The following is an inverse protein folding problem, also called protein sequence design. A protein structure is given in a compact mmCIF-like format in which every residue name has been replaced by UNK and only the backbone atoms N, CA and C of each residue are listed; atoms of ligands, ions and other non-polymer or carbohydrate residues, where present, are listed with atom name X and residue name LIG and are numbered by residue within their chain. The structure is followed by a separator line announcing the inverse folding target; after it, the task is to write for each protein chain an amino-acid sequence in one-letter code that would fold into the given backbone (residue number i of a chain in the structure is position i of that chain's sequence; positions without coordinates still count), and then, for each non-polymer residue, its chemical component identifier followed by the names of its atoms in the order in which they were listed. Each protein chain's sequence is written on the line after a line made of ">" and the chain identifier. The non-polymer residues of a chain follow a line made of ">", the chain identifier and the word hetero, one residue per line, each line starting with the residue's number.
data_IF_042249884833
#
_entry.id   IF_042249884833
#
_cell.length_a   1.000
_cell.length_b   1.000
_cell.length_c   1.000
_cell.angle_alpha   90.00
_cell.angle_beta   90.00
_cell.angle_gamma   90.00
#
_symmetry.space_group_name_H-M   'P 1'
#
loop_
_entity.id
_entity.type
_entity.pdbx_description
1 polymer ?
#
# COMPACT_ATOMS: atom_id res chain seq x y z
N UNK A 1 36.72 -14.02 14.49
CA UNK A 1 35.08 -13.09 14.74
C UNK A 1 33.93 -13.51 14.11
N UNK A 2 33.27 -13.24 14.67
CA UNK A 2 32.30 -14.47 13.79
C UNK A 2 31.34 -13.49 12.76
N UNK A 3 30.98 -14.51 12.26
CA UNK A 3 30.46 -13.55 11.03
C UNK A 3 28.69 -12.87 11.43
N UNK A 4 28.26 -11.51 11.03
CA UNK A 4 27.10 -11.08 11.38
C UNK A 4 26.28 -11.23 10.48
N UNK A 5 25.42 -11.75 10.34
CA UNK A 5 24.10 -12.77 9.38
C UNK A 5 23.56 -11.41 9.08
N UNK A 6 23.05 -11.23 8.09
CA UNK A 6 22.77 -10.44 7.02
C UNK A 6 22.24 -9.11 7.52
N UNK A 7 22.68 -7.84 6.71
CA UNK A 7 21.65 -6.57 6.93
C UNK A 7 20.40 -7.15 6.32
N UNK A 8 19.43 -7.21 7.18
CA UNK A 8 18.15 -7.05 6.78
C UNK A 8 17.83 -5.70 5.13
N UNK A 9 18.02 -5.80 5.26
CA UNK A 9 17.99 -4.57 3.76
C UNK A 9 16.52 -4.26 3.50
N UNK A 10 15.61 -4.33 4.07
CA UNK A 10 14.24 -4.44 3.36
C UNK A 10 13.63 -4.45 4.98
N UNK A 11 14.26 -3.74 6.11
CA UNK A 11 13.49 -3.10 7.28
C UNK A 11 13.02 -1.88 7.04
N UNK A 12 12.03 -1.14 6.50
CA UNK A 12 11.94 0.17 6.70
C UNK A 12 11.29 0.69 7.95
N UNK A 13 12.20 1.66 8.89
CA UNK A 13 12.43 2.19 10.00
C UNK A 13 12.01 3.92 10.19
N UNK A 14 10.61 4.11 10.08
CA UNK A 14 10.03 5.74 10.56
C UNK A 14 11.66 6.72 11.05
N UNK A 15 12.20 6.79 10.68
CA UNK A 15 13.17 7.79 10.70
C UNK A 15 13.11 9.04 11.93
N UNK A 16 11.43 9.38 12.03
CA UNK A 16 11.70 10.14 13.47
C UNK A 16 11.16 9.52 14.38
N UNK A 17 10.46 8.73 14.74
CA UNK A 17 10.12 7.74 15.95
C UNK A 17 10.79 6.58 16.07
N UNK A 18 11.42 6.47 15.06
CA UNK A 18 11.97 4.91 15.22
C UNK A 18 11.16 3.55 15.04
N UNK A 19 9.86 3.63 15.03
CA UNK A 19 8.86 2.56 14.55
C UNK A 19 8.75 1.65 13.19
N UNK A 20 9.08 0.52 13.45
CA UNK A 20 9.43 -0.38 12.28
C UNK A 20 8.16 -1.28 12.39
N UNK A 21 7.02 -1.13 12.91
CA UNK A 21 5.95 -2.34 12.96
C UNK A 21 5.01 -1.71 11.93
N UNK A 22 4.33 -0.22 11.89
CA UNK A 22 3.05 0.00 11.81
C UNK A 22 3.15 0.87 10.74
N UNK A 23 2.39 1.03 9.21
CA UNK A 23 2.67 1.34 8.51
C UNK A 23 1.04 1.85 7.77
N UNK A 24 1.05 2.89 7.39
CA UNK A 24 -0.43 2.91 6.45
C UNK A 24 -0.44 3.62 5.10
N UNK A 25 -0.81 3.51 4.12
CA UNK A 25 -1.07 4.75 2.82
C UNK A 25 -2.37 5.16 3.02
N UNK A 26 -2.12 6.11 2.15
CA UNK A 26 -3.08 6.93 1.61
C UNK A 26 -2.90 7.15 0.17
N UNK A 27 -3.84 6.86 -0.49
CA UNK A 27 -4.23 6.88 -1.85
C UNK A 27 -5.38 7.85 -2.16
N UNK A 28 -4.95 9.08 -2.70
CA UNK A 28 -5.85 9.82 -3.08
C UNK A 28 -6.38 9.82 -4.84
N UNK A 29 -7.57 10.12 -4.80
CA UNK A 29 -8.00 9.74 -6.04
C UNK A 29 -7.99 8.36 -6.93
N UNK A 30 -8.73 7.62 -6.20
CA UNK A 30 -9.00 6.09 -6.86
C UNK A 30 -10.16 6.07 -7.32
N UNK A 31 -10.05 5.99 -8.71
CA UNK A 31 -11.57 5.28 -9.88
C UNK A 31 -11.71 3.95 -9.23
N UNK A 32 -12.81 3.59 -9.07
CA UNK A 32 -13.09 2.16 -8.95
C UNK A 32 -14.26 1.83 -10.12
N UNK A 33 -13.98 1.31 -11.18
CA UNK A 33 -14.76 0.83 -11.87
C UNK A 33 -15.54 -0.98 -12.67
N UNK A 34 -16.72 -0.92 -11.73
CA UNK A 34 -17.31 -2.33 -11.64
C UNK A 34 -18.21 -2.76 -12.99
N UNK A 35 -18.26 -3.80 -13.72
CA UNK A 35 -18.79 -3.64 -14.66
C UNK A 35 -19.77 -4.99 -14.09
N UNK A 36 -21.20 -4.40 -14.00
CA UNK A 36 -22.33 -5.82 -13.77
C UNK A 36 -23.06 -5.60 -15.05
N UNK A 37 -22.94 -7.46 -15.29
CA UNK A 37 -24.13 -7.85 -15.84
C UNK A 37 -25.31 -7.94 -15.58
N UNK A 38 -26.91 -7.73 -15.90
CA UNK A 38 -27.95 -8.06 -15.55
C UNK A 38 -28.49 -9.65 -15.98
N UNK A 39 -28.73 -10.60 -15.00
CA UNK A 39 -28.88 -11.78 -14.95
C UNK A 39 -30.33 -11.71 -15.71
N UNK A 40 -30.80 -12.62 -15.97
CA UNK A 40 -32.57 -12.70 -16.74
C UNK A 40 -33.25 -13.14 -15.58
N UNK A 41 -32.90 -13.73 -14.29
CA UNK A 41 -33.88 -13.37 -12.88
C UNK A 41 -33.68 -12.50 -12.74
N UNK A 42 -33.15 -10.94 -13.08
CA UNK A 42 -33.30 -10.06 -12.08
C UNK A 42 -32.02 -9.40 -11.22
N UNK A 43 -31.32 -10.51 -10.61
CA UNK A 43 -29.89 -10.42 -10.40
C UNK A 43 -28.71 -9.92 -10.80
N UNK A 44 -27.85 -8.88 -10.16
CA UNK A 44 -26.68 -8.88 -10.78
C UNK A 44 -25.45 -9.80 -10.44
N UNK A 45 -24.64 -9.94 -11.78
CA UNK A 45 -23.88 -10.94 -11.45
C UNK A 45 -22.25 -9.64 -11.84
N UNK A 46 -20.86 -9.44 -10.79
CA UNK A 46 -19.83 -8.70 -11.74
C UNK A 46 -19.24 -9.21 -12.25
N UNK A 47 -18.74 -8.82 -13.10
CA UNK A 47 -18.03 -9.29 -15.11
C UNK A 47 -16.54 -8.64 -14.19
N UNK A 48 -16.74 -7.90 -14.06
CA UNK A 48 -15.16 -7.39 -14.08
C UNK A 48 -15.17 -6.27 -13.27
N UNK A 49 -14.13 -6.05 -12.29
CA UNK A 49 -13.81 -4.85 -11.47
C UNK A 49 -12.57 -4.45 -11.63
N UNK A 50 -12.15 -3.57 -11.84
CA UNK A 50 -10.81 -2.33 -11.68
C UNK A 50 -11.10 -1.34 -10.98
N UNK A 51 -9.88 -1.09 -10.04
CA UNK A 51 -9.25 -0.20 -9.69
C UNK A 51 -7.95 0.68 -10.26
N UNK A 52 -8.07 1.83 -10.62
CA UNK A 52 -7.31 2.96 -11.01
C UNK A 52 -7.02 4.01 -9.92
N UNK A 53 -5.86 3.85 -9.27
CA UNK A 53 -4.97 5.16 -8.80
C UNK A 53 -4.64 6.08 -9.69
N UNK A 54 -5.17 7.33 -9.39
CA UNK A 54 -5.32 8.59 -10.35
C UNK A 54 -3.95 9.37 -9.80
N UNK A 55 -4.29 9.52 -8.07
CA UNK A 55 -3.59 10.16 -7.44
C UNK A 55 -1.89 9.90 -6.77
N UNK A 56 -1.34 10.49 -6.33
CA UNK A 56 -0.31 10.22 -5.36
C UNK A 56 -0.47 9.24 -4.21
N UNK A 57 0.33 8.22 -4.35
CA UNK A 57 -0.01 7.38 -2.79
C UNK A 57 0.88 8.04 -1.84
N UNK A 58 0.20 8.21 -1.08
CA UNK A 58 1.22 8.47 0.49
C UNK A 58 1.36 7.68 1.63
N UNK A 59 2.92 7.32 2.33
CA UNK A 59 3.04 6.35 2.65
C UNK A 59 3.47 7.17 4.00
N UNK A 60 2.63 6.95 5.40
CA UNK A 60 2.69 7.45 6.12
C UNK A 60 3.34 6.28 7.49
N UNK A 61 3.91 7.14 8.90
CA UNK A 61 4.22 5.99 10.35
C UNK A 61 2.87 5.75 10.74
N UNK A 62 2.76 4.68 11.30
CA UNK A 62 1.53 4.24 11.87
C UNK A 62 1.31 4.62 13.36
N UNK A 63 2.60 5.32 13.94
CA UNK A 63 2.93 5.42 15.29
C UNK A 63 2.75 7.02 15.51
N UNK A 64 3.48 7.84 14.60
CA UNK A 64 3.91 9.46 14.77
C UNK A 64 3.31 9.73 13.54
N UNK A 65 2.57 9.20 12.50
CA UNK A 65 1.71 10.36 11.43
C UNK A 65 2.52 10.54 10.77
N UNK A 66 3.73 10.55 10.60
CA UNK A 66 4.57 11.39 9.83
C UNK A 66 4.75 10.59 8.27
N UNK A 67 4.91 11.79 7.15
CA UNK A 67 5.16 10.94 5.73
C UNK A 67 6.26 10.74 5.51
N UNK A 68 6.22 9.67 4.79
CA UNK A 68 7.20 8.61 5.16
C UNK A 68 6.94 8.33 2.91
N UNK A 69 6.25 9.09 2.60
CA UNK A 69 6.32 9.04 1.22
C UNK A 69 7.11 9.54 -0.03
N UNK A 70 8.66 9.48 0.85
CA UNK A 70 9.63 9.15 -0.03
C UNK A 70 10.22 7.66 -0.24
N UNK A 71 10.11 7.38 0.74
CA UNK A 71 10.21 5.65 0.31
C UNK A 71 8.82 4.94 0.09
N UNK A 72 8.08 5.15 -0.39
CA UNK A 72 6.77 4.63 -0.69
C UNK A 72 7.57 3.45 -2.36
N UNK A 73 8.41 4.23 -2.52
CA UNK A 73 8.64 3.35 -3.98
C UNK A 73 8.99 2.29 -3.74
N UNK A 74 10.26 2.29 -2.43
CA UNK A 74 11.16 1.33 -1.95
C UNK A 74 9.83 -0.18 -1.12
N UNK A 75 8.96 0.92 -0.48
CA UNK A 75 8.07 0.05 0.30
C UNK A 75 6.90 -0.94 -1.00
N UNK A 76 6.29 -0.13 -1.96
CA UNK A 76 5.89 -1.03 -2.97
C UNK A 76 6.30 -2.11 -3.54
N UNK A 77 7.80 -1.86 -3.77
CA UNK A 77 8.33 -3.47 -4.31
C UNK A 77 8.94 -4.75 -3.08
N UNK A 78 8.05 -4.15 -1.84
CA UNK A 78 8.22 -5.03 -0.60
C UNK A 78 7.05 -5.68 -0.21
N UNK A 79 5.77 -5.04 -1.17
CA UNK A 79 4.53 -6.02 -0.95
C UNK A 79 4.23 -6.92 -1.93
N UNK A 80 3.66 -8.20 -0.80
CA UNK A 80 3.33 -9.40 -1.71
C UNK A 80 2.30 -9.57 -1.90
#
# INVERSE_FOLDING_TARGET
>A
MPLRPPKVVNLLKCPYCGNEKSFFEITDDVITTTHYIQNKDGSFTIEEKSSQSLGDVKLFCGNCEEDLSSFYQRFSEMIF
#
